data_IF_009878452397
#
_entry.id   IF_009878452397
#
_cell.length_a   1.000
_cell.length_b   1.000
_cell.length_c   1.000
_cell.angle_alpha   90.00
_cell.angle_beta   90.00
_cell.angle_gamma   90.00
#
_symmetry.space_group_name_H-M   'P 1'
#
loop_
_entity.id
_entity.type
_entity.pdbx_description
1 polymer ?
#
# COMPACT_ATOMS: atom_id res chain seq x y z
N UNK A 1 -89.53 14.30 49.69
CA UNK A 1 -89.71 13.01 49.77
C UNK A 1 -87.68 12.48 49.24
N UNK A 2 -87.07 12.37 49.52
CA UNK A 2 -85.52 11.67 48.68
C UNK A 2 -85.76 10.50 49.23
N UNK A 3 -86.26 9.10 48.36
CA UNK A 3 -86.01 7.69 48.67
C UNK A 3 -83.86 7.94 48.58
N UNK A 4 -83.88 7.79 50.10
CA UNK A 4 -82.12 7.25 49.55
C UNK A 4 -81.97 5.71 49.68
N UNK A 5 -81.06 5.51 48.41
CA UNK A 5 -80.99 4.31 47.82
C UNK A 5 -80.29 3.79 49.21
N UNK A 6 -80.36 2.68 49.78
CA UNK A 6 -79.75 2.60 50.95
C UNK A 6 -78.47 1.36 50.12
N UNK A 7 -77.49 1.91 50.01
CA UNK A 7 -76.22 0.76 49.03
C UNK A 7 -75.94 -0.37 50.16
N UNK A 8 -76.35 -1.46 50.32
CA UNK A 8 -76.32 -2.42 51.23
C UNK A 8 -74.89 -3.22 50.96
N UNK A 9 -74.30 -2.11 50.31
CA UNK A 9 -72.45 -2.97 49.90
C UNK A 9 -71.77 -2.46 50.69
N UNK A 10 -70.85 -3.42 52.08
CA UNK A 10 -70.33 -3.21 52.70
C UNK A 10 -69.05 -2.00 52.17
N UNK A 11 -68.89 -0.97 53.11
CA UNK A 11 -68.04 -0.05 52.89
C UNK A 11 -66.73 -0.27 52.38
N UNK A 12 -66.40 -1.83 53.70
CA UNK A 12 -64.92 -2.02 53.41
C UNK A 12 -64.68 -2.33 52.72
N UNK A 13 -65.37 -3.13 51.30
CA UNK A 13 -64.69 -4.15 50.56
C UNK A 13 -64.79 -2.93 49.26
N UNK A 14 -65.96 -2.10 49.12
CA UNK A 14 -65.42 -0.50 48.45
C UNK A 14 -64.34 0.20 48.75
N UNK A 15 -63.62 0.48 49.62
CA UNK A 15 -62.83 1.12 50.38
C UNK A 15 -61.40 0.06 49.63
N UNK A 16 -61.52 -1.09 49.65
CA UNK A 16 -60.32 -2.19 49.52
C UNK A 16 -60.45 -2.02 48.01
N UNK A 17 -61.24 -1.79 47.27
CA UNK A 17 -61.10 -2.10 45.62
C UNK A 17 -60.61 -0.60 45.46
N UNK A 18 -60.89 0.53 45.75
CA UNK A 18 -60.01 1.86 45.88
C UNK A 18 -58.81 1.91 45.74
N UNK A 19 -58.27 1.62 47.30
CA UNK A 19 -57.41 1.62 47.56
C UNK A 19 -56.13 0.90 46.36
N UNK A 20 -56.50 -0.02 46.07
CA UNK A 20 -55.71 -1.27 45.32
C UNK A 20 -56.03 -0.42 44.05
N UNK A 21 -57.03 0.03 43.37
CA UNK A 21 -56.52 0.91 42.25
C UNK A 21 -55.82 2.17 42.24
N UNK A 22 -56.27 2.87 43.59
CA UNK A 22 -54.91 3.95 43.25
C UNK A 22 -53.35 3.47 43.55
N UNK A 23 -53.63 2.21 44.24
CA UNK A 23 -51.78 1.86 44.61
C UNK A 23 -51.49 0.73 43.20
N UNK A 24 -51.89 0.30 42.26
CA UNK A 24 -51.87 0.03 41.07
C UNK A 24 -51.50 0.94 40.20
N UNK A 25 -52.35 2.56 40.37
CA UNK A 25 -52.16 3.74 39.74
C UNK A 25 -50.97 4.43 39.87
N UNK A 26 -50.47 4.60 41.59
CA UNK A 26 -49.10 5.09 41.89
C UNK A 26 -48.04 3.81 41.33
N UNK A 27 -47.80 2.73 41.28
CA UNK A 27 -47.23 1.74 40.72
C UNK A 27 -46.97 1.86 39.38
N UNK A 28 -47.63 1.87 38.50
CA UNK A 28 -47.36 2.48 37.19
C UNK A 28 -46.72 3.59 36.78
N UNK A 29 -48.02 4.44 37.14
CA UNK A 29 -46.63 6.09 37.64
C UNK A 29 -45.37 5.82 37.99
N UNK A 30 -44.88 5.32 39.25
CA UNK A 30 -43.16 5.10 39.76
C UNK A 30 -42.52 4.34 38.18
N UNK A 31 -43.15 3.11 37.51
CA UNK A 31 -42.78 2.22 36.69
C UNK A 31 -42.72 3.16 35.10
N UNK A 32 -43.59 4.03 35.18
CA UNK A 32 -43.40 4.89 33.64
C UNK A 32 -42.02 6.17 34.11
N UNK A 33 -41.71 6.11 35.07
CA UNK A 33 -40.71 7.82 35.47
C UNK A 33 -39.27 6.72 35.81
N UNK A 34 -39.40 5.62 36.49
CA UNK A 34 -38.20 4.74 36.53
C UNK A 34 -37.54 4.64 34.90
N UNK A 35 -38.46 4.17 34.48
CA UNK A 35 -38.35 3.62 32.55
C UNK A 35 -38.08 4.90 31.92
N UNK A 36 -38.25 5.84 32.06
CA UNK A 36 -38.02 7.01 31.51
C UNK A 36 -36.46 7.81 31.87
N UNK A 37 -36.46 7.57 33.33
CA UNK A 37 -34.76 7.71 33.77
C UNK A 37 -34.08 6.55 33.13
N UNK A 38 -34.30 5.54 32.97
CA UNK A 38 -33.28 4.48 33.01
C UNK A 38 -32.93 4.44 31.05
N UNK A 39 -34.11 5.10 30.95
CA UNK A 39 -34.19 4.80 29.15
C UNK A 39 -33.24 6.35 28.78
N UNK A 40 -33.65 7.25 29.29
CA UNK A 40 -32.59 8.45 29.13
C UNK A 40 -31.04 8.12 29.24
N UNK A 41 -30.90 7.37 30.42
CA UNK A 41 -29.36 7.07 31.09
C UNK A 41 -28.65 6.23 30.25
N UNK A 42 -29.37 4.96 29.73
CA UNK A 42 -28.88 4.08 28.48
C UNK A 42 -28.38 4.77 27.46
N UNK A 43 -29.71 5.84 27.08
CA UNK A 43 -29.38 6.34 25.72
C UNK A 43 -28.26 7.20 25.45
N UNK A 44 -27.65 8.20 27.01
CA UNK A 44 -26.50 8.83 26.86
C UNK A 44 -25.17 8.02 27.14
N UNK A 45 -25.38 6.71 27.50
CA UNK A 45 -24.05 5.86 27.73
C UNK A 45 -23.79 5.13 26.00
N UNK A 46 -24.69 4.86 25.82
CA UNK A 46 -24.70 4.41 24.20
C UNK A 46 -24.34 5.69 22.97
N UNK A 47 -24.69 6.91 23.26
CA UNK A 47 -24.41 7.75 22.57
C UNK A 47 -23.02 8.35 22.92
N UNK A 48 -22.63 8.15 23.98
CA UNK A 48 -21.01 8.98 24.42
C UNK A 48 -20.08 7.38 24.28
N UNK A 49 -20.97 6.21 24.13
CA UNK A 49 -19.67 5.04 23.92
C UNK A 49 -19.72 5.23 22.41
N UNK A 50 -21.03 5.41 21.23
CA UNK A 50 -20.34 6.02 20.11
C UNK A 50 -19.33 6.99 19.72
N UNK A 51 -19.86 7.95 19.96
CA UNK A 51 -18.52 9.30 19.87
C UNK A 51 -17.09 8.36 20.24
N UNK A 52 -17.09 7.52 21.23
CA UNK A 52 -15.71 7.57 21.76
C UNK A 52 -15.08 6.33 21.02
N UNK A 53 -15.94 5.67 20.81
CA UNK A 53 -15.40 4.58 19.36
C UNK A 53 -14.98 5.36 18.12
N UNK A 54 -15.45 6.74 17.84
CA UNK A 54 -15.29 7.12 16.32
C UNK A 54 -14.20 7.77 16.88
N UNK A 55 -13.99 8.91 17.72
CA UNK A 55 -12.49 9.20 18.36
C UNK A 55 -11.17 8.43 17.96
N UNK A 56 -11.50 6.66 19.05
CA UNK A 56 -10.63 5.98 19.11
C UNK A 56 -10.40 5.56 17.52
N UNK A 57 -11.66 5.22 17.18
CA UNK A 57 -10.64 4.83 15.42
C UNK A 57 -10.16 6.01 13.87
N UNK A 58 -10.62 6.79 14.40
CA UNK A 58 -9.70 7.98 14.01
C UNK A 58 -7.82 8.00 14.44
N UNK A 59 -8.01 7.87 15.58
CA UNK A 59 -6.88 7.71 16.61
C UNK A 59 -5.95 6.61 16.09
N UNK A 60 -6.86 5.75 15.57
CA UNK A 60 -5.86 4.69 15.45
C UNK A 60 -5.64 4.88 13.69
N UNK A 61 -6.58 5.17 13.01
CA UNK A 61 -6.12 5.32 11.25
C UNK A 61 -5.21 6.50 11.41
N UNK A 62 -4.80 7.62 12.33
CA UNK A 62 -3.90 8.73 12.34
C UNK A 62 -2.68 8.03 12.81
N UNK A 63 -2.84 6.88 13.19
CA UNK A 63 -1.39 6.24 13.84
C UNK A 63 -1.10 5.25 12.49
N UNK A 64 -1.87 4.49 12.16
CA UNK A 64 -1.10 4.06 10.78
C UNK A 64 -0.87 4.21 9.28
N UNK A 65 -1.22 5.77 9.64
CA UNK A 65 -1.06 6.37 8.46
C UNK A 65 0.72 7.39 8.55
N UNK A 66 0.71 7.85 10.04
CA UNK A 66 1.95 8.21 10.26
C UNK A 66 3.29 6.58 9.61
N UNK A 67 3.15 5.93 10.50
CA UNK A 67 3.76 4.26 9.95
C UNK A 67 3.83 4.26 8.32
N UNK A 68 2.59 4.71 7.68
CA UNK A 68 3.17 3.78 6.40
C UNK A 68 3.66 5.63 5.76
N UNK A 69 3.52 6.68 5.93
CA UNK A 69 4.68 7.78 5.67
C UNK A 69 5.97 7.21 6.11
N UNK A 70 6.57 6.77 7.41
CA UNK A 70 7.72 6.43 7.37
C UNK A 70 7.95 4.99 6.60
N UNK A 71 6.96 3.95 6.28
CA UNK A 71 7.73 3.39 5.59
C UNK A 71 8.00 3.91 4.05
N UNK A 72 6.94 4.91 3.57
CA UNK A 72 7.25 5.37 1.92
C UNK A 72 8.48 6.28 2.09
N UNK A 73 9.12 6.60 3.53
CA UNK A 73 10.50 7.10 3.37
C UNK A 73 11.13 6.28 3.40
N UNK A 74 11.50 5.57 4.08
CA UNK A 74 12.31 4.47 4.16
C UNK A 74 12.74 3.72 2.60
N UNK A 75 11.30 3.55 1.95
CA UNK A 75 11.62 2.71 0.34
C UNK A 75 12.27 4.07 -0.26
N UNK A 76 11.62 5.36 0.08
CA UNK A 76 12.38 6.33 -0.90
C UNK A 76 14.24 6.31 -0.52
N UNK A 77 14.21 6.16 0.45
CA UNK A 77 15.60 6.65 0.97
C UNK A 77 16.64 4.94 0.23
N UNK A 78 16.39 3.98 0.44
CA UNK A 78 16.54 2.78 -0.41
C UNK A 78 16.80 2.91 -1.94
N UNK A 79 15.39 3.91 -2.65
CA UNK A 79 15.75 3.72 -3.65
C UNK A 79 16.93 4.81 -4.23
N UNK A 80 17.21 5.59 -3.25
CA UNK A 80 17.86 7.15 -3.91
C UNK A 80 19.29 6.09 -3.45
N UNK A 81 19.34 4.73 -1.87
CA UNK A 81 20.93 4.53 -2.52
C UNK A 81 21.23 3.75 -3.73
N UNK A 82 20.04 2.62 -4.32
CA UNK A 82 20.00 1.78 -5.49
C UNK A 82 20.31 2.69 -6.62
N UNK A 83 20.11 4.10 -6.51
CA UNK A 83 20.06 5.34 -8.07
C UNK A 83 21.46 5.44 -7.83
N UNK A 84 22.06 5.60 -6.56
CA UNK A 84 23.84 6.15 -6.60
C UNK A 84 24.85 5.14 -7.12
N UNK A 85 24.39 4.17 -6.59
CA UNK A 85 25.10 2.25 -7.01
C UNK A 85 24.86 2.30 -8.04
N UNK A 86 23.67 2.89 -8.79
CA UNK A 86 24.04 2.57 -10.54
C UNK A 86 24.39 3.29 -10.87
N UNK A 87 24.52 5.15 -10.57
CA UNK A 87 24.70 5.72 -11.20
C UNK A 87 26.47 6.01 -11.36
N UNK A 88 27.22 4.85 -10.06
CA UNK A 88 28.51 4.62 -9.69
C UNK A 88 28.59 3.56 -10.54
N UNK A 89 28.50 2.71 -11.12
CA UNK A 89 28.12 1.66 -11.88
C UNK A 89 28.21 1.86 -13.70
N UNK A 90 27.37 3.18 -14.09
CA UNK A 90 27.57 3.82 -15.15
C UNK A 90 28.92 4.37 -15.54
N UNK A 91 29.27 5.10 -14.65
CA UNK A 91 30.30 5.90 -14.66
C UNK A 91 31.48 5.22 -14.72
N UNK A 92 31.33 4.32 -13.73
CA UNK A 92 32.56 3.10 -13.82
C UNK A 92 32.50 2.39 -15.27
N UNK A 93 31.37 2.12 -15.79
CA UNK A 93 31.35 1.19 -17.39
C UNK A 93 31.54 2.40 -18.33
N UNK A 94 31.17 3.89 -18.06
CA UNK A 94 31.68 4.98 -19.05
C UNK A 94 33.02 4.81 -19.07
N UNK A 95 34.07 4.18 -18.07
CA UNK A 95 35.61 4.89 -17.88
C UNK A 95 35.71 3.10 -18.24
N UNK A 96 35.21 2.35 -18.62
CA UNK A 96 35.65 0.74 -18.98
C UNK A 96 36.76 1.46 -20.31
N UNK A 97 38.32 1.19 -20.29
CA UNK A 97 39.15 1.34 -21.10
C UNK A 97 38.42 0.32 -22.56
N UNK A 98 38.19 1.14 -23.20
CA UNK A 98 38.23 0.36 -24.92
C UNK A 98 39.16 -0.43 -25.51
N UNK A 99 40.42 -0.59 -24.66
CA UNK A 99 41.62 -1.26 -24.25
C UNK A 99 40.93 -2.46 -24.40
N UNK A 100 40.36 -3.08 -23.25
CA UNK A 100 39.68 -4.48 -23.47
C UNK A 100 38.85 -5.19 -24.32
N UNK A 101 38.12 -4.26 -24.66
CA UNK A 101 37.24 -4.67 -26.08
C UNK A 101 38.16 -4.87 -27.35
N UNK A 102 39.29 -3.89 -27.53
CA UNK A 102 40.14 -3.97 -28.45
C UNK A 102 41.10 -5.12 -28.58
N UNK A 103 41.28 -5.54 -27.39
CA UNK A 103 42.62 -6.90 -27.25
C UNK A 103 41.82 -7.66 -27.46
N UNK A 104 40.43 -7.84 -26.84
CA UNK A 104 39.50 -9.00 -27.16
C UNK A 104 38.83 -8.92 -28.72
N UNK A 105 38.97 -8.21 -29.16
CA UNK A 105 38.73 -8.04 -30.78
C UNK A 105 39.94 -8.82 -31.56
N UNK A 106 41.32 -8.26 -31.06
CA UNK A 106 42.66 -9.02 -31.69
C UNK A 106 42.68 -10.31 -31.58
N UNK A 107 42.10 -10.74 -30.35
CA UNK A 107 42.49 -12.40 -30.10
C UNK A 107 41.56 -13.02 -30.52
N UNK A 108 40.34 -12.62 -31.10
CA UNK A 108 39.47 -13.11 -31.99
C UNK A 108 39.67 -13.01 -33.29
N UNK A 109 40.02 -11.76 -33.86
CA UNK A 109 40.60 -11.86 -35.67
C UNK A 109 41.67 -12.91 -35.89
N UNK A 110 41.06 -13.54 -36.87
CA UNK A 110 41.82 -14.46 -37.95
C UNK A 110 43.27 -14.08 -38.52
N UNK A 111 44.63 -14.33 -38.99
CA UNK A 111 45.41 -14.19 -39.73
C UNK A 111 45.20 -13.97 -40.94
N UNK A 112 43.37 -14.12 -41.79
CA UNK A 112 43.25 -14.25 -42.97
C UNK A 112 42.13 -12.97 -42.89
N UNK A 113 41.90 -12.53 -41.76
CA UNK A 113 41.02 -11.10 -41.58
C UNK A 113 41.62 -9.96 -41.32
N UNK A 114 41.12 -8.48 -41.55
CA UNK A 114 41.83 -7.56 -41.99
C UNK A 114 40.88 -6.24 -41.83
N UNK A 115 40.86 -5.66 -40.57
CA UNK A 115 39.92 -4.61 -40.51
C UNK A 115 40.62 -3.03 -40.80
N UNK A 116 39.71 -2.61 -41.84
CA UNK A 116 40.29 -0.93 -42.40
C UNK A 116 39.67 -0.09 -40.82
N UNK A 117 38.78 -0.41 -40.76
CA UNK A 117 37.99 0.96 -39.96
C UNK A 117 37.15 0.18 -38.42
N UNK A 118 37.33 0.80 -37.68
CA UNK A 118 36.49 0.60 -36.06
C UNK A 118 35.73 1.45 -35.98
N UNK A 119 34.55 1.98 -35.93
CA UNK A 119 33.99 2.69 -35.35
C UNK A 119 32.85 1.85 -34.41
N UNK A 120 33.25 2.97 -33.25
CA UNK A 120 32.92 2.16 -31.81
C UNK A 120 31.78 3.94 -31.45
N UNK A 121 30.28 3.79 -31.88
CA UNK A 121 29.60 4.78 -31.62
C UNK A 121 28.86 4.86 -30.18
N UNK A 122 29.54 6.29 -29.18
CA UNK A 122 29.23 6.00 -27.80
C UNK A 122 27.58 6.68 -27.84
N UNK A 123 27.49 7.15 -29.17
CA UNK A 123 25.76 7.76 -28.69
C UNK A 123 24.69 6.56 -28.28
N UNK A 124 24.23 7.01 -26.78
CA UNK A 124 23.19 5.85 -26.36
C UNK A 124 21.95 6.12 -27.25
N UNK A 125 21.64 5.09 -27.72
CA UNK A 125 20.37 4.72 -28.74
C UNK A 125 19.79 4.08 -27.33
N UNK A 126 18.50 4.42 -27.50
CA UNK A 126 17.39 4.10 -26.40
C UNK A 126 17.25 3.17 -25.66
N UNK A 127 17.99 2.02 -26.08
CA UNK A 127 18.39 0.48 -25.30
C UNK A 127 19.81 0.44 -24.78
N UNK A 128 20.40 1.47 -24.27
CA UNK A 128 21.87 1.62 -23.79
C UNK A 128 23.01 0.55 -23.98
N UNK A 129 23.03 -0.04 -25.56
CA UNK A 129 23.59 -0.76 -26.54
C UNK A 129 25.08 0.27 -27.12
N UNK A 130 25.92 -0.06 -27.23
CA UNK A 130 26.81 0.32 -27.13
C UNK A 130 27.28 -0.39 -29.08
N UNK A 131 26.92 0.78 -30.50
CA UNK A 131 27.22 0.59 -31.39
C UNK A 131 28.68 -0.10 -32.09
N UNK A 132 28.95 -1.04 -32.29
CA UNK A 132 30.14 -1.26 -32.54
C UNK A 132 30.08 -1.23 -34.51
N UNK A 133 30.74 -0.85 -35.22
CA UNK A 133 30.90 -0.80 -36.47
C UNK A 133 32.06 -1.28 -36.84
N UNK A 134 32.22 -2.41 -37.60
CA UNK A 134 33.75 -2.81 -38.19
C UNK A 134 33.49 -3.30 -39.57
N UNK A 135 34.61 -2.77 -40.14
CA UNK A 135 34.97 -2.93 -41.78
C UNK A 135 36.07 -3.46 -42.27
N UNK A 136 36.19 -4.40 -42.85
CA UNK A 136 37.28 -4.39 -43.10
C UNK A 136 37.59 -5.63 -44.54
N UNK A 137 38.55 -6.17 -44.70
CA UNK A 137 38.54 -7.60 -45.60
C UNK A 137 39.26 -8.83 -45.26
N UNK A 138 38.23 -10.07 -45.52
CA UNK A 138 38.72 -11.73 -45.17
C UNK A 138 38.90 -12.30 -46.28
N UNK A 139 40.16 -12.75 -46.58
CA UNK A 139 40.35 -13.79 -47.23
C UNK A 139 39.56 -14.67 -48.30
N UNK A 140 38.48 -15.14 -47.07
CA UNK A 140 37.22 -15.50 -48.24
C UNK A 140 36.19 -15.84 -47.08
N UNK A 141 34.80 -16.42 -47.62
CA UNK A 141 33.68 -16.20 -47.03
C UNK A 141 33.92 -17.26 -45.49
N UNK A 142 34.38 -18.01 -46.26
CA UNK A 142 34.60 -19.45 -44.92
C UNK A 142 35.24 -18.65 -43.62
N UNK A 143 36.25 -17.96 -44.12
CA UNK A 143 37.14 -17.18 -42.91
C UNK A 143 36.31 -15.93 -42.43
N UNK A 144 35.40 -15.46 -43.18
CA UNK A 144 34.29 -14.08 -42.50
C UNK A 144 33.44 -14.91 -41.75
N UNK A 145 32.62 -15.96 -42.00
CA UNK A 145 31.63 -16.84 -41.56
C UNK A 145 32.72 -17.75 -40.04
N UNK A 146 33.77 -18.04 -39.94
CA UNK A 146 34.74 -18.20 -38.54
C UNK A 146 34.64 -17.22 -37.67
N UNK A 147 35.20 -16.05 -38.54
CA UNK A 147 35.43 -14.82 -37.72
C UNK A 147 33.86 -14.37 -36.51
N UNK A 148 32.74 -14.26 -37.56
CA UNK A 148 31.57 -13.88 -37.21
C UNK A 148 31.05 -14.86 -36.20
N UNK A 149 31.00 -16.15 -36.55
CA UNK A 149 30.75 -17.32 -34.96
C UNK A 149 31.80 -16.49 -33.73
N UNK A 150 32.81 -16.73 -34.18
CA UNK A 150 33.69 -16.31 -32.75
C UNK A 150 33.01 -14.94 -32.42
N UNK A 151 33.00 -13.98 -32.85
CA UNK A 151 32.40 -12.93 -32.20
C UNK A 151 30.88 -12.80 -31.59
N UNK A 152 30.34 -13.90 -32.31
CA UNK A 152 28.61 -13.57 -31.48
C UNK A 152 28.43 -14.97 -30.28
N UNK A 153 29.73 -15.92 -30.72
CA UNK A 153 29.89 -16.54 -29.08
C UNK A 153 30.40 -15.88 -27.91
N UNK A 154 31.32 -14.94 -27.90
CA UNK A 154 32.10 -13.96 -27.38
C UNK A 154 31.21 -12.84 -26.43
N UNK A 155 30.58 -13.59 -24.90
CA UNK A 155 29.75 -12.46 -23.87
C UNK A 155 29.53 -11.38 -23.80
N UNK A 156 30.97 -10.68 -24.47
CA UNK A 156 31.25 -8.77 -24.42
C UNK A 156 30.59 -8.47 -25.48
N UNK A 157 30.46 -9.36 -26.72
CA UNK A 157 29.94 -8.83 -28.03
C UNK A 157 28.45 -9.65 -28.17
#
# INVERSE_FOLDING_TARGET
MALREINLIPTEILARRRSLKHLSLWAGCLLISLSLICGSYLYKTHFVLAKKRALTTLKDTHKNLGARIEEIKRIQEELEKVSQQQSVLETIIRDQPYSIALLKLAEIMNEYTWLKQLAIDSGKDEKGEANLKLTGFSFSNEELGNFLNRLTSEPMF
#
